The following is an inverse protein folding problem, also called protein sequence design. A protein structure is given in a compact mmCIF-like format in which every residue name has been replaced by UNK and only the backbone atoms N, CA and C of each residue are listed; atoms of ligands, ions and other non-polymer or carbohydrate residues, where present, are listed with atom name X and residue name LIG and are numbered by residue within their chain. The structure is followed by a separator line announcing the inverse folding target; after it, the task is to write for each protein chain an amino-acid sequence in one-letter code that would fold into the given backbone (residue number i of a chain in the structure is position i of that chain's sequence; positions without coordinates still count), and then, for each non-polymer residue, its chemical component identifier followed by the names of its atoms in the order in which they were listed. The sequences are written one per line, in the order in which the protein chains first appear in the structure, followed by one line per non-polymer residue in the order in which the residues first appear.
data_IF_159063187411
#
_entry.id   IF_159063187411
#
_cell.length_a   1.000
_cell.length_b   1.000
_cell.length_c   1.000
_cell.angle_alpha   90.00
_cell.angle_beta   90.00
_cell.angle_gamma   90.00
#
_symmetry.space_group_name_H-M   'P 1'
#
loop_
_entity.id
_entity.type
_entity.pdbx_description
1 polymer ?
#
# COMPACT_ATOMS: atom_id res chain seq x y z
N UNK A 1 -18.69 10.32 7.72
CA UNK A 1 -18.81 9.12 7.36
C UNK A 1 -17.69 7.90 7.44
N UNK A 2 -17.30 7.05 7.85
CA UNK A 2 -15.97 5.87 7.77
C UNK A 2 -17.08 4.79 7.50
N UNK A 3 -16.70 4.08 6.26
CA UNK A 3 -17.04 2.62 6.01
C UNK A 3 -15.56 2.00 5.31
N UNK A 4 -16.15 0.37 5.77
CA UNK A 4 -15.10 -0.04 5.15
C UNK A 4 -15.62 -1.45 4.42
N UNK A 5 -15.16 -2.21 3.28
CA UNK A 5 -15.36 -3.08 2.19
C UNK A 5 -13.95 -3.83 2.27
N UNK A 6 -14.40 -5.29 2.04
CA UNK A 6 -13.85 -6.25 2.39
C UNK A 6 -13.83 -7.23 1.13
N UNK A 7 -13.02 -7.45 0.60
CA UNK A 7 -13.12 -9.15 -0.60
C UNK A 7 -11.91 -9.87 -0.05
N UNK A 8 -12.34 -11.23 -0.34
CA UNK A 8 -11.16 -12.55 -0.46
C UNK A 8 -11.53 -13.13 -1.66
N UNK A 9 -10.44 -13.17 -2.24
CA UNK A 9 -10.70 -14.34 -3.52
C UNK A 9 -9.57 -15.52 -2.86
N UNK A 10 -10.35 -16.89 -3.74
CA UNK A 10 -9.61 -18.10 -3.19
C UNK A 10 -9.62 -19.25 -4.23
N UNK A 11 -7.95 -19.20 -3.91
CA UNK A 11 -7.46 -20.04 -4.82
C UNK A 11 -8.16 -21.09 -5.71
N UNK A 12 -8.25 -21.52 -7.08
CA UNK A 12 -9.08 -22.52 -7.71
C UNK A 12 -8.26 -23.41 -8.04
N UNK A 13 -6.68 -23.52 -7.59
CA UNK A 13 -5.89 -24.38 -7.39
C UNK A 13 -4.60 -24.44 -6.67
N UNK A 14 -3.88 -25.34 -6.19
CA UNK A 14 -2.92 -25.35 -5.06
C UNK A 14 -2.13 -24.42 -5.90
N UNK A 15 -1.43 -23.27 -5.38
CA UNK A 15 -0.80 -22.20 -6.06
C UNK A 15 1.16 -22.65 -4.97
N UNK A 16 1.71 -22.78 -5.89
CA UNK A 16 3.26 -23.02 -5.23
C UNK A 16 3.86 -21.36 -4.76
N UNK A 17 4.45 -21.43 -3.51
CA UNK A 17 4.63 -20.23 -2.70
C UNK A 17 6.53 -20.51 -2.14
N UNK A 18 7.10 -19.58 -2.32
CA UNK A 18 8.27 -20.03 -1.68
C UNK A 18 8.45 -20.45 -0.36
N UNK A 19 7.69 -20.32 0.56
CA UNK A 19 7.62 -21.41 1.56
C UNK A 19 6.68 -22.01 2.06
N UNK A 20 6.10 -22.60 1.32
CA UNK A 20 4.95 -23.44 0.66
C UNK A 20 4.36 -24.16 -0.38
N UNK A 21 2.95 -24.25 -0.06
CA UNK A 21 1.87 -24.06 -1.35
C UNK A 21 0.71 -23.96 -0.49
N UNK A 22 0.13 -22.53 -1.15
CA UNK A 22 -1.51 -22.11 -0.65
C UNK A 22 -2.40 -23.22 -1.42
N UNK A 23 -3.38 -23.78 -0.69
CA UNK A 23 -4.13 -24.95 -1.01
C UNK A 23 -5.48 -24.62 -1.95
N UNK A 24 -5.92 -25.18 -3.07
CA UNK A 24 -7.46 -24.54 -3.57
C UNK A 24 -8.27 -24.79 -2.40
N UNK A 25 -9.19 -23.58 -2.41
CA UNK A 25 -10.34 -22.87 -1.60
C UNK A 25 -9.67 -22.62 -0.71
N UNK A 26 -8.35 -21.87 -0.28
CA UNK A 26 -7.83 -21.05 0.48
C UNK A 26 -7.83 -19.85 0.37
N UNK A 27 -7.78 -18.40 1.37
CA UNK A 27 -7.64 -16.96 0.67
C UNK A 27 -5.95 -17.32 -0.03
N UNK A 28 -6.42 -16.27 -1.40
CA UNK A 28 -4.75 -16.32 -2.31
C UNK A 28 -5.05 -14.60 -2.38
N UNK A 29 -5.79 -13.76 -2.37
CA UNK A 29 -6.33 -12.47 -2.30
C UNK A 29 -7.26 -11.65 -1.37
N UNK A 30 -6.73 -11.01 -1.02
CA UNK A 30 -7.73 -9.64 0.23
C UNK A 30 -7.77 -8.37 -0.67
N UNK A 31 -8.61 -7.73 -0.56
CA UNK A 31 -8.83 -6.34 -0.84
C UNK A 31 -9.23 -5.66 -0.03
N UNK A 32 -9.29 -4.58 0.49
CA UNK A 32 -9.98 -3.68 1.39
C UNK A 32 -10.38 -2.39 1.06
N UNK A 33 -11.15 -1.84 1.21
CA UNK A 33 -11.15 -0.10 1.02
C UNK A 33 -11.72 0.52 2.50
N UNK A 34 -11.08 1.82 2.72
CA UNK A 34 -11.81 2.59 3.50
C UNK A 34 -12.01 3.42 3.07
N UNK A 35 -13.27 3.92 3.27
CA UNK A 35 -14.25 4.97 2.31
C UNK A 35 -14.78 5.99 3.23
N UNK A 36 -13.73 7.37 2.77
CA UNK A 36 -14.20 8.46 3.73
C UNK A 36 -15.55 9.45 3.06
N UNK A 37 -16.77 9.09 3.71
CA UNK A 37 -18.20 9.67 2.87
C UNK A 37 -18.46 11.63 3.54
N UNK A 38 -18.66 12.43 2.51
CA UNK A 38 -19.20 13.70 2.85
C UNK A 38 -20.46 13.73 2.16
N UNK A 39 -21.37 14.26 2.85
CA UNK A 39 -23.39 14.31 2.47
C UNK A 39 -23.48 12.99 1.79
N UNK A 40 -22.96 12.08 2.01
CA UNK A 40 -23.42 10.76 2.32
C UNK A 40 -22.87 9.84 0.74
N UNK A 41 -21.70 10.63 0.43
CA UNK A 41 -21.38 9.95 -0.98
C UNK A 41 -19.27 9.86 -0.51
N UNK A 42 -19.13 8.58 -1.31
CA UNK A 42 -17.95 8.43 -0.93
C UNK A 42 -16.64 9.03 -1.58
N UNK A 43 -15.94 10.27 -0.66
CA UNK A 43 -14.95 10.98 -1.56
C UNK A 43 -13.53 11.03 -1.67
N UNK A 44 -13.28 10.11 -0.33
CA UNK A 44 -11.69 9.56 0.05
C UNK A 44 -11.53 8.07 0.16
N UNK A 45 -11.21 7.16 -0.80
CA UNK A 45 -11.51 5.81 -0.98
C UNK A 45 -9.76 5.55 -1.04
N UNK A 46 -9.21 4.63 0.71
CA UNK A 46 -7.85 4.23 0.25
C UNK A 46 -8.05 2.75 0.37
N UNK A 47 -7.38 2.37 -1.11
CA UNK A 47 -8.29 0.74 -1.22
C UNK A 47 -6.53 0.15 -1.31
N UNK A 48 -6.30 -1.45 -0.56
CA UNK A 48 -5.48 -1.86 -1.07
C UNK A 48 -5.82 -3.03 -1.34
N UNK A 49 -4.71 -4.01 -2.27
CA UNK A 49 -4.94 -5.25 -3.33
C UNK A 49 -3.84 -6.21 -2.88
N UNK A 50 -3.48 -7.44 -2.53
CA UNK A 50 -2.86 -8.21 -2.05
C UNK A 50 -3.13 -9.59 -2.76
N UNK A 51 -2.35 -9.90 -3.16
CA UNK A 51 -1.94 -11.21 -3.77
C UNK A 51 -1.03 -12.00 -4.29
N UNK A 52 -0.61 -13.27 -4.03
CA UNK A 52 -0.34 -13.99 -3.80
C UNK A 52 0.42 -14.13 -4.88
N UNK A 53 0.14 -14.19 -6.05
CA UNK A 53 0.68 -14.45 -7.85
C UNK A 53 -0.24 -13.32 -8.38
N UNK A 54 0.74 -12.93 -9.27
CA UNK A 54 -0.11 -12.11 -10.61
C UNK A 54 -1.51 -12.24 -11.44
N UNK A 55 -1.92 -13.53 -10.99
CA UNK A 55 -3.01 -14.25 -11.90
C UNK A 55 -4.23 -14.34 -10.64
N UNK A 56 -3.50 -13.84 -9.20
CA UNK A 56 -4.86 -14.31 -8.73
C UNK A 56 -5.84 -13.24 -8.55
N UNK A 57 -7.11 -13.26 -8.26
CA UNK A 57 -8.11 -12.05 -8.69
C UNK A 57 -7.83 -11.40 -9.76
N UNK A 58 -8.16 -11.80 -11.45
CA UNK A 58 -7.96 -11.20 -12.37
C UNK A 58 -8.92 -9.68 -12.33
N UNK A 59 -10.23 -9.84 -11.74
CA UNK A 59 -11.02 -8.36 -12.01
C UNK A 59 -10.59 -7.55 -11.25
N UNK A 60 -9.64 -7.67 -9.93
CA UNK A 60 -9.21 -6.53 -9.21
C UNK A 60 -8.62 -5.47 -10.07
N UNK A 61 -8.58 -4.01 -9.12
CA UNK A 61 -7.35 -3.05 -9.85
C UNK A 61 -5.97 -3.90 -10.11
N UNK A 62 -4.92 -3.54 -11.23
CA UNK A 62 -4.03 -3.77 -11.55
C UNK A 62 -3.54 -2.81 -11.73
N UNK A 63 -2.15 -2.25 -11.61
CA UNK A 63 -1.03 -1.12 -11.99
C UNK A 63 -1.01 -1.33 -13.61
N UNK A 64 -0.43 -0.42 -13.87
CA UNK A 64 -0.10 -0.12 -15.26
C UNK A 64 0.91 -0.58 -15.72
N UNK A 65 1.52 -0.90 -15.25
CA UNK A 65 3.07 -1.61 -15.24
C UNK A 65 3.15 -3.32 -15.71
N UNK A 66 3.96 -3.85 -16.17
CA UNK A 66 3.51 -5.20 -15.82
C UNK A 66 4.16 -6.07 -14.95
N UNK A 67 4.77 -5.48 -13.97
CA UNK A 67 5.05 -5.90 -12.48
C UNK A 67 3.84 -5.67 -11.78
N UNK A 68 2.75 -5.51 -11.97
CA UNK A 68 1.56 -5.19 -11.01
C UNK A 68 1.77 -4.58 -9.26
N UNK A 69 2.81 -3.84 -9.03
CA UNK A 69 3.12 -3.46 -8.01
C UNK A 69 2.75 -1.93 -8.07
N UNK A 70 2.49 -1.39 -7.51
CA UNK A 70 2.01 0.34 -7.28
C UNK A 70 1.25 1.21 -6.27
N UNK A 71 1.84 2.05 -6.29
CA UNK A 71 0.96 3.33 -5.25
C UNK A 71 0.26 3.73 -6.39
N UNK A 72 -1.23 4.33 -6.07
CA UNK A 72 -1.88 4.71 -7.53
C UNK A 72 -2.53 5.67 -6.23
N UNK A 73 -2.12 7.30 -7.16
CA UNK A 73 -3.56 7.89 -6.24
C UNK A 73 -4.03 8.72 -7.55
N UNK A 74 -5.67 8.28 -6.99
CA UNK A 74 -6.34 9.22 -8.48
C UNK A 74 -7.58 10.33 -7.53
N UNK A 75 -7.08 11.33 -8.43
CA UNK A 75 -8.04 12.80 -7.82
C UNK A 75 -8.93 13.36 -9.03
N UNK A 76 -9.97 12.68 -9.26
CA UNK A 76 -10.62 13.60 -10.07
C UNK A 76 -11.84 14.65 -9.56
N UNK A 77 -10.88 15.51 -10.31
CA UNK A 77 -11.11 17.09 -10.05
C UNK A 77 -11.01 18.26 -11.62
N UNK A 78 -10.34 19.62 -11.25
CA UNK A 78 -10.25 20.41 -11.98
C UNK A 78 -8.82 20.65 -12.43
N UNK A 79 -7.69 19.57 -12.85
CA UNK A 79 -7.69 18.89 -13.53
C UNK A 79 -7.78 17.60 -12.47
N UNK A 80 -8.18 16.24 -13.44
CA UNK A 80 -8.26 15.11 -12.81
C UNK A 80 -6.59 14.74 -12.81
N UNK A 81 -6.37 14.55 -12.06
CA UNK A 81 -4.78 13.70 -11.60
C UNK A 81 -4.68 12.17 -11.44
N UNK A 82 -4.10 11.70 -12.05
CA UNK A 82 -3.67 10.36 -11.98
C UNK A 82 -1.78 9.69 -11.83
N UNK A 83 -2.01 9.05 -10.83
CA UNK A 83 -0.26 8.93 -10.43
C UNK A 83 0.26 7.88 -10.22
N UNK A 84 0.95 6.68 -10.91
CA UNK A 84 1.56 5.60 -10.06
C UNK A 84 3.05 6.09 -9.49
N UNK A 85 3.20 5.20 -8.49
CA UNK A 85 4.60 5.38 -7.69
C UNK A 85 5.16 4.18 -7.54
N UNK A 86 6.33 3.54 -8.60
CA UNK A 86 6.82 2.32 -8.42
C UNK A 86 8.03 2.47 -7.14
N UNK A 87 7.98 1.70 -6.19
CA UNK A 87 9.20 1.18 -5.45
C UNK A 87 9.86 0.82 -5.43
N UNK A 88 11.09 0.25 -5.79
CA UNK A 88 12.47 -1.05 -6.41
C UNK A 88 13.18 -0.31 -4.95
N UNK A 89 13.57 -1.78 -4.62
CA UNK A 89 15.41 -2.15 -4.12
C UNK A 89 16.67 -1.56 -4.94
N UNK A 90 17.20 -0.74 -4.38
CA UNK A 90 18.03 -0.14 -5.37
C UNK A 90 19.12 -1.37 -5.85
N UNK A 91 19.36 -2.68 -5.53
CA UNK A 91 20.08 -3.17 -5.03
C UNK A 91 19.53 -4.91 -6.06
N UNK A 92 18.25 -4.95 -5.95
CA UNK A 92 18.00 -6.34 -6.51
C UNK A 92 16.90 -5.70 -7.95
N UNK A 93 16.38 -4.40 -7.35
CA UNK A 93 15.01 -4.18 -8.09
C UNK A 93 13.80 -4.69 -7.49
N UNK A 94 13.75 -5.16 -6.90
CA UNK A 94 12.88 -6.27 -5.62
C UNK A 94 11.64 -5.14 -5.94
N UNK A 95 10.13 -5.38 -6.26
CA UNK A 95 8.96 -4.16 -5.50
C UNK A 95 8.83 -4.41 -4.24
N UNK A 96 8.75 -5.63 -3.71
CA UNK A 96 8.24 -6.04 -1.90
C UNK A 96 9.41 -5.41 -1.09
N UNK A 97 10.74 -5.50 -1.90
CA UNK A 97 11.86 -5.21 -0.57
C UNK A 97 11.54 -3.73 -0.70
N UNK A 98 11.24 -2.56 -2.15
CA UNK A 98 11.92 -1.81 -2.02
C UNK A 98 10.21 -0.81 -1.10
N UNK A 99 8.89 -1.65 -1.40
CA UNK A 99 7.86 -1.05 -0.57
C UNK A 99 7.93 -1.74 1.23
N UNK A 100 8.70 -2.73 1.62
CA UNK A 100 9.11 -3.11 2.61
C UNK A 100 9.81 -1.91 3.55
N UNK A 101 10.90 -1.45 2.64
CA UNK A 101 11.82 -0.30 3.19
C UNK A 101 11.01 0.82 3.47
N UNK A 102 10.51 1.35 2.82
CA UNK A 102 9.94 1.89 2.03
C UNK A 102 9.05 2.84 3.84
N UNK A 103 7.96 1.50 3.66
CA UNK A 103 6.98 1.36 5.44
C UNK A 103 8.04 1.33 6.39
N UNK A 104 8.84 0.46 6.63
CA UNK A 104 9.72 0.57 7.51
C UNK A 104 10.57 1.78 8.14
N UNK A 105 10.96 2.56 6.65
CA UNK A 105 11.37 3.41 6.97
C UNK A 105 10.86 5.33 7.33
N UNK A 106 9.39 5.21 7.19
CA UNK A 106 8.23 5.96 7.95
C UNK A 106 8.48 5.86 9.17
N UNK A 107 8.61 4.45 9.61
CA UNK A 107 8.80 4.78 11.69
C UNK A 107 10.33 5.26 11.95
N UNK A 108 11.44 4.61 11.08
CA UNK A 108 12.50 5.35 11.60
C UNK A 108 12.66 6.66 11.29
N UNK A 109 12.18 7.22 10.36
CA UNK A 109 12.41 8.68 10.51
C UNK A 109 11.46 9.53 11.40
N UNK A 110 10.29 8.99 11.59
CA UNK A 110 9.61 9.51 12.52
C UNK A 110 9.88 9.64 14.21
N UNK A 111 11.36 8.94 14.47
CA UNK A 111 11.86 9.11 16.24
C UNK A 111 12.32 9.97 16.42
N UNK A 112 13.04 10.86 15.52
CA UNK A 112 13.29 12.70 16.26
C UNK A 112 11.72 13.65 16.53
N UNK A 113 10.97 13.30 15.83
CA UNK A 113 9.72 13.94 16.07
C UNK A 113 8.55 13.72 17.31
N UNK A 114 8.96 12.08 17.72
CA UNK A 114 8.23 11.46 18.20
C UNK A 114 9.14 11.90 19.83
N UNK A 115 10.62 11.98 19.99
CA UNK A 115 11.18 11.89 20.88
C UNK A 115 11.32 13.48 21.24
N UNK A 116 10.78 14.66 20.04
CA UNK A 116 10.35 15.74 20.90
C UNK A 116 8.91 15.80 21.55
N UNK A 117 8.54 15.14 21.28
CA UNK A 117 6.69 15.45 21.39
C UNK A 117 6.94 15.18 22.84
N UNK A 118 5.61 15.66 23.51
CA UNK A 118 5.11 15.67 24.59
C UNK A 118 4.78 14.10 25.14
N UNK A 119 5.08 13.73 26.50
CA UNK A 119 4.75 12.22 26.60
C UNK A 119 3.58 11.96 26.36
N UNK A 120 3.36 11.05 25.60
CA UNK A 120 2.04 10.09 25.65
C UNK A 120 1.61 9.21 24.73
N UNK A 121 0.63 8.67 24.12
CA UNK A 121 0.16 7.80 23.10
C UNK A 121 0.00 9.02 21.95
N UNK A 122 0.43 9.25 20.69
CA UNK A 122 0.88 9.77 19.76
C UNK A 122 0.42 9.09 18.31
N UNK A 123 -0.53 9.61 17.62
CA UNK A 123 -1.00 9.24 16.12
C UNK A 123 -0.51 10.31 15.16
N UNK A 124 -0.26 9.95 13.90
CA UNK A 124 0.49 10.18 12.71
C UNK A 124 0.23 11.92 12.75
N UNK A 125 -1.44 12.11 13.03
CA UNK A 125 -1.73 13.38 13.31
C UNK A 125 -1.02 14.62 14.27
N UNK A 126 -0.98 13.68 15.38
CA UNK A 126 0.17 14.61 16.80
C UNK A 126 1.53 14.87 16.14
N UNK A 127 1.84 14.31 15.14
CA UNK A 127 2.84 14.78 14.38
C UNK A 127 3.27 15.68 13.34
N UNK A 128 4.36 16.56 13.22
CA UNK A 128 4.94 17.30 12.09
C UNK A 128 4.90 16.19 10.92
N UNK A 129 4.29 16.27 9.39
CA UNK A 129 5.08 16.19 8.67
C UNK A 129 6.69 15.24 8.38
N UNK A 130 6.94 13.77 8.69
CA UNK A 130 7.80 13.31 8.46
C UNK A 130 8.67 13.11 7.18
N UNK A 131 9.67 14.01 6.67
CA UNK A 131 10.05 14.03 5.47
C UNK A 131 11.25 13.02 5.65
N UNK A 132 11.43 12.29 4.36
CA UNK A 132 12.48 11.39 3.96
C UNK A 132 13.95 11.61 4.53
N UNK A 133 15.13 10.81 5.00
CA UNK A 133 16.35 11.16 5.39
C UNK A 133 17.19 10.44 4.79
N UNK A 134 18.18 10.73 4.18
CA UNK A 134 18.92 10.28 3.06
C UNK A 134 18.46 9.55 2.51
N UNK A 135 17.91 9.76 1.34
CA UNK A 135 17.49 9.84 -0.01
C UNK A 135 17.63 9.87 -1.28
N UNK A 136 18.89 10.48 -1.22
CA UNK A 136 19.43 11.23 -1.90
C UNK A 136 20.64 10.68 -1.89
N UNK A 137 21.87 10.07 -2.56
CA UNK A 137 23.18 9.93 -2.44
C UNK A 137 23.54 11.05 -3.56
N UNK A 138 25.07 11.51 -2.95
CA UNK A 138 26.30 11.68 -3.89
C UNK A 138 26.13 11.01 -4.95
N UNK A 139 26.75 11.20 -6.17
CA UNK A 139 26.87 10.55 -7.21
C UNK A 139 28.51 10.41 -7.36
#
# INVERSE_FOLDING_TARGET
QIDTVWEKWFATEDIPYPVGVIKAGTVAAVRFEIRGGVNGEPRIIVEHCNRVTNDAAPDWPRATSAENDCYRVIIKGSPNITQETLFRDEFTGDANAGGCLSTGMRAVNAIPAVMAATPGMLSPLDLPLVPGVGTMRSA
#
